data_IF_047035415166
#
_entry.id   IF_047035415166
#
_cell.length_a   1.000
_cell.length_b   1.000
_cell.length_c   1.000
_cell.angle_alpha   90.00
_cell.angle_beta   90.00
_cell.angle_gamma   90.00
#
_symmetry.space_group_name_H-M   'P 1'
#
loop_
_entity.id
_entity.type
_entity.pdbx_description
1 polymer ?
#
# COMPACT_ATOMS: atom_id res chain seq x y z
N UNK A 1 -3.71 20.42 12.88
CA UNK A 1 -2.55 20.50 13.64
C UNK A 1 -2.39 19.33 14.56
N UNK A 2 -3.17 18.58 15.37
CA UNK A 2 -2.46 17.49 16.21
C UNK A 2 -2.22 16.18 15.88
N UNK A 3 -2.20 16.02 14.32
CA UNK A 3 -1.50 15.03 13.89
C UNK A 3 -0.48 14.71 13.63
N UNK A 4 -0.10 15.85 12.99
CA UNK A 4 1.75 16.43 12.77
C UNK A 4 1.93 16.73 13.73
N UNK A 5 1.64 17.03 14.86
CA UNK A 5 2.73 17.34 16.71
C UNK A 5 2.79 15.60 17.16
N UNK A 6 1.96 15.13 17.09
CA UNK A 6 2.73 13.34 17.14
C UNK A 6 2.85 12.76 16.83
N UNK A 7 3.38 13.13 15.23
CA UNK A 7 4.31 12.23 14.29
C UNK A 7 5.39 12.92 14.53
N UNK A 8 5.52 14.15 14.88
CA UNK A 8 6.74 14.66 15.08
C UNK A 8 7.20 14.34 16.15
N UNK A 9 6.94 14.25 17.53
CA UNK A 9 6.99 13.68 18.77
C UNK A 9 7.66 12.03 19.06
N UNK A 10 6.50 11.54 17.93
CA UNK A 10 6.74 9.88 17.84
C UNK A 10 8.16 9.96 17.21
N UNK A 11 8.79 10.41 16.23
CA UNK A 11 9.87 10.64 15.47
C UNK A 11 10.91 10.98 15.89
N UNK A 12 10.86 11.63 16.70
CA UNK A 12 11.61 12.52 18.19
C UNK A 12 12.57 11.59 19.03
N UNK A 13 11.43 10.49 19.25
CA UNK A 13 11.41 9.64 20.46
C UNK A 13 12.40 8.60 19.50
N UNK A 14 11.68 8.05 18.59
CA UNK A 14 12.38 6.94 17.67
C UNK A 14 14.14 7.30 17.10
N UNK A 15 14.21 8.39 17.25
CA UNK A 15 15.73 8.76 16.56
C UNK A 15 16.48 9.19 17.97
N UNK A 16 16.25 9.06 19.17
CA UNK A 16 16.55 9.26 20.30
C UNK A 16 17.17 7.44 21.08
N UNK A 17 16.17 6.38 20.50
CA UNK A 17 16.26 4.80 20.66
C UNK A 17 17.20 4.34 20.15
N UNK A 18 17.07 4.60 18.16
CA UNK A 18 18.08 4.49 17.50
C UNK A 18 18.47 4.87 16.40
N UNK A 19 19.20 6.42 16.51
CA UNK A 19 19.55 7.33 15.22
C UNK A 19 19.73 6.46 13.73
N UNK A 20 20.37 5.11 13.59
CA UNK A 20 20.68 4.80 12.64
C UNK A 20 19.73 3.45 12.49
N UNK A 21 18.76 2.97 12.60
CA UNK A 21 18.09 2.56 12.27
C UNK A 21 17.48 3.45 10.61
N UNK A 22 17.33 2.23 9.71
CA UNK A 22 17.07 2.61 8.27
C UNK A 22 15.46 2.99 8.31
N UNK A 23 14.63 2.42 9.21
CA UNK A 23 12.92 2.68 9.37
C UNK A 23 12.75 4.14 10.07
N UNK A 24 13.77 4.65 10.92
CA UNK A 24 13.78 5.82 11.78
C UNK A 24 14.00 6.85 10.61
N UNK A 25 15.06 6.70 9.85
CA UNK A 25 15.85 7.63 8.64
C UNK A 25 14.77 7.31 7.75
N UNK A 26 14.44 6.65 7.13
CA UNK A 26 13.17 6.92 6.04
C UNK A 26 11.56 7.34 7.08
N UNK A 27 11.38 7.50 8.02
CA UNK A 27 10.56 7.70 8.82
C UNK A 27 10.64 9.01 8.58
N UNK A 28 11.16 9.86 9.15
CA UNK A 28 11.89 11.35 9.09
C UNK A 28 12.06 11.52 7.26
N UNK A 29 12.51 10.99 6.62
CA UNK A 29 12.63 11.54 5.49
C UNK A 29 11.20 11.66 4.06
N UNK A 30 9.97 10.71 5.02
CA UNK A 30 8.97 10.80 4.42
C UNK A 30 8.04 12.02 5.14
N UNK A 31 8.24 12.38 6.47
CA UNK A 31 8.10 13.26 6.96
C UNK A 31 8.52 14.73 6.17
N UNK A 32 9.59 14.97 6.28
CA UNK A 32 10.56 16.45 5.25
C UNK A 32 9.69 16.10 3.86
N UNK A 33 9.61 15.07 3.13
CA UNK A 33 8.75 14.96 1.98
C UNK A 33 7.51 15.77 1.98
N UNK A 34 6.61 15.58 2.45
CA UNK A 34 5.16 16.28 3.26
C UNK A 34 5.54 17.32 3.41
N UNK A 35 6.97 18.22 3.95
CA UNK A 35 6.97 19.18 4.42
C UNK A 35 7.19 20.02 3.59
N UNK A 36 7.71 19.97 2.42
CA UNK A 36 7.99 20.38 1.08
C UNK A 36 9.73 20.35 1.25
N UNK A 37 10.45 19.97 2.28
CA UNK A 37 11.78 19.90 2.51
C UNK A 37 12.46 19.17 1.96
N UNK A 38 12.80 19.10 0.75
CA UNK A 38 13.19 18.41 -0.52
C UNK A 38 14.91 18.09 -0.34
N UNK A 39 15.61 19.21 0.26
CA UNK A 39 16.77 19.14 0.61
C UNK A 39 17.24 18.31 1.61
N UNK A 40 16.61 18.40 2.80
CA UNK A 40 16.70 17.83 4.13
C UNK A 40 16.14 16.73 4.06
N UNK A 41 15.07 16.13 2.74
CA UNK A 41 14.67 14.75 2.66
C UNK A 41 15.91 13.90 1.90
N UNK A 42 16.76 14.74 1.05
CA UNK A 42 17.74 14.23 0.59
C UNK A 42 18.94 13.71 0.46
N UNK A 43 19.24 14.63 1.90
CA UNK A 43 20.54 13.85 2.87
C UNK A 43 19.99 13.17 3.61
N UNK A 44 19.25 12.82 3.91
CA UNK A 44 18.54 11.47 5.16
C UNK A 44 18.43 10.47 3.59
N UNK A 45 17.95 10.49 2.58
CA UNK A 45 17.89 9.45 1.65
C UNK A 45 19.96 9.43 1.44
N UNK A 46 20.54 10.39 1.23
CA UNK A 46 21.79 10.16 0.84
C UNK A 46 22.54 9.37 2.40
N UNK A 47 22.43 9.42 3.70
CA UNK A 47 22.61 8.88 4.56
C UNK A 47 22.18 7.15 4.60
N UNK A 48 20.80 7.16 4.26
CA UNK A 48 20.33 5.61 3.83
C UNK A 48 20.92 4.91 2.67
N UNK A 49 21.60 5.84 1.67
CA UNK A 49 22.26 4.84 1.17
C UNK A 49 23.72 4.61 1.43
N UNK A 50 24.33 5.04 2.18
CA UNK A 50 25.73 4.69 2.60
C UNK A 50 25.78 4.27 4.00
N UNK A 51 23.86 4.21 4.76
CA UNK A 51 24.07 3.17 5.87
C UNK A 51 23.48 1.71 5.15
N UNK A 52 22.61 1.56 4.71
CA UNK A 52 21.75 0.56 4.16
C UNK A 52 21.70 0.58 2.85
N UNK A 53 22.59 0.14 1.78
CA UNK A 53 21.81 0.53 0.24
C UNK A 53 20.97 -0.92 -0.33
N UNK A 54 21.11 -1.91 0.45
CA UNK A 54 20.32 -2.98 -0.20
C UNK A 54 18.63 -3.01 0.95
N UNK A 55 18.95 -1.84 1.78
CA UNK A 55 17.45 -2.27 2.20
C UNK A 55 16.30 -1.83 1.53
N UNK A 56 14.92 -2.48 1.99
CA UNK A 56 13.70 -2.01 1.62
C UNK A 56 13.39 -0.27 2.04
N UNK A 57 13.60 0.22 2.90
CA UNK A 57 14.01 1.33 3.63
C UNK A 57 14.33 2.38 2.84
N UNK A 58 15.70 2.05 2.11
CA UNK A 58 16.60 2.98 1.28
C UNK A 58 15.92 3.11 -0.18
N UNK A 59 15.58 1.83 -0.59
CA UNK A 59 14.58 1.73 -2.01
C UNK A 59 13.64 2.20 -2.04
N UNK A 60 12.47 2.32 -0.82
CA UNK A 60 11.10 2.39 -0.89
C UNK A 60 11.36 4.43 -1.37
N UNK A 61 12.32 4.77 0.26
CA UNK A 61 12.53 6.52 -0.18
C UNK A 61 13.31 6.65 -1.19
N UNK A 62 13.94 5.99 -2.19
CA UNK A 62 14.44 6.70 -3.48
C UNK A 62 13.26 7.08 -4.59
N UNK A 63 12.49 6.00 -4.25
CA UNK A 63 11.06 6.33 -5.28
C UNK A 63 10.20 6.62 -4.86
N UNK A 64 10.02 6.99 -3.41
CA UNK A 64 9.20 8.52 -3.17
C UNK A 64 10.28 9.64 -3.39
N UNK A 65 11.56 9.93 -3.56
CA UNK A 65 12.02 11.02 -3.82
C UNK A 65 12.07 11.21 -5.68
N UNK A 66 11.85 10.10 -6.33
CA UNK A 66 11.54 10.50 -7.97
C UNK A 66 10.46 10.86 -8.22
N UNK A 67 9.69 10.49 -7.50
CA UNK A 67 7.62 10.73 -7.36
C UNK A 67 7.67 12.02 -7.15
N UNK A 68 8.66 12.72 -5.71
CA UNK A 68 8.66 14.01 -5.73
C UNK A 68 8.78 15.18 -6.81
N UNK A 69 9.52 14.72 -7.76
CA UNK A 69 10.23 15.80 -9.17
C UNK A 69 8.80 15.68 -9.94
N UNK A 70 8.59 16.71 -10.80
CA UNK A 70 7.92 16.59 -12.05
C UNK A 70 7.87 16.20 -12.59
N UNK A 71 9.29 15.07 -13.26
CA UNK A 71 8.88 13.84 -14.03
C UNK A 71 8.59 12.75 -13.54
N UNK A 72 8.83 12.64 -12.08
CA UNK A 72 8.23 11.15 -11.68
C UNK A 72 7.03 11.42 -11.58
N UNK A 73 6.14 12.53 -11.53
CA UNK A 73 5.01 13.04 -11.15
C UNK A 73 3.99 12.60 -11.99
N UNK A 74 5.16 13.09 -13.92
CA UNK A 74 4.07 13.20 -14.85
C UNK A 74 4.13 11.60 -14.95
N UNK A 75 5.19 10.55 -15.12
CA UNK A 75 5.08 8.78 -15.39
C UNK A 75 4.20 8.78 -14.28
N UNK A 76 4.20 8.99 -12.91
CA UNK A 76 3.07 8.06 -12.06
C UNK A 76 1.66 8.53 -13.37
N UNK A 77 1.24 10.01 -13.04
CA UNK A 77 -0.13 9.70 -13.93
C UNK A 77 -0.44 9.51 -15.06
N UNK A 78 1.01 8.79 -15.76
CA UNK A 78 0.68 8.23 -17.19
C UNK A 78 0.58 6.61 -16.77
N UNK A 79 0.69 6.54 -15.68
CA UNK A 79 0.40 5.08 -15.17
C UNK A 79 -0.80 4.99 -14.75
N UNK A 80 -1.71 6.42 -14.54
CA UNK A 80 -2.24 5.82 -13.50
C UNK A 80 -3.76 6.41 -15.36
N UNK A 81 -3.48 7.03 -16.06
CA UNK A 81 -4.18 6.72 -17.33
C UNK A 81 -4.32 6.13 -17.77
N UNK A 82 -3.28 4.80 -17.82
CA UNK A 82 -3.88 3.33 -18.37
C UNK A 82 -4.41 2.73 -17.67
N UNK A 83 -4.30 2.80 -16.14
CA UNK A 83 -4.89 1.87 -15.38
C UNK A 83 -6.25 2.42 -15.74
N UNK A 84 -6.54 3.87 -15.75
CA UNK A 84 -7.85 3.63 -15.72
C UNK A 84 -8.66 3.62 -17.22
N UNK A 85 -8.06 4.07 -18.12
CA UNK A 85 -8.37 3.40 -19.67
C UNK A 85 -8.15 2.04 -19.91
N UNK A 86 -8.47 1.15 -19.20
CA UNK A 86 -8.50 -0.30 -19.19
C UNK A 86 -6.82 -0.60 -19.71
N UNK A 87 -6.01 -0.43 -19.95
CA UNK A 87 -4.38 -0.38 -20.55
C UNK A 87 -3.76 -1.56 -19.27
N UNK A 88 -4.66 -2.45 -18.37
CA UNK A 88 -4.29 -3.00 -17.22
C UNK A 88 -2.21 -3.03 -17.79
N UNK A 89 -1.84 -3.94 -18.25
CA UNK A 89 -0.75 -4.56 -18.61
C UNK A 89 0.24 -3.11 -18.45
N UNK A 90 -0.02 -2.28 -19.63
CA UNK A 90 0.88 -1.25 -19.71
C UNK A 90 0.85 -0.38 -18.53
N UNK A 91 0.03 -0.04 -17.94
CA UNK A 91 -0.15 0.80 -16.51
C UNK A 91 0.69 0.07 -15.53
N UNK A 92 0.50 -1.45 -15.64
CA UNK A 92 1.60 -2.34 -14.71
C UNK A 92 2.93 -2.41 -15.06
N UNK A 93 3.41 -2.26 -16.02
CA UNK A 93 4.59 -2.16 -16.50
C UNK A 93 5.36 -0.94 -16.57
N UNK A 94 4.50 0.54 -16.81
CA UNK A 94 5.03 1.75 -16.31
C UNK A 94 5.15 2.11 -14.47
N UNK A 95 4.22 1.10 -14.19
CA UNK A 95 4.44 1.08 -11.91
C UNK A 95 6.07 0.34 -12.37
N UNK A 96 5.58 -0.90 -12.76
CA UNK A 96 6.92 -1.40 -12.19
C UNK A 96 8.06 -0.62 -12.47
N UNK A 97 8.84 -0.17 -13.94
CA UNK A 97 9.36 1.06 -13.99
C UNK A 97 9.93 1.95 -13.02
N UNK A 98 8.66 2.26 -12.45
CA UNK A 98 8.36 3.78 -11.58
C UNK A 98 9.46 3.20 -9.89
N UNK A 99 9.05 1.85 -9.80
CA UNK A 99 9.10 1.54 -8.66
C UNK A 99 10.16 0.69 -8.53
N UNK A 100 10.38 -0.34 -9.75
CA UNK A 100 11.86 -1.43 -9.74
C UNK A 100 10.98 -2.43 -8.57
N UNK A 101 10.30 -2.54 -8.27
CA UNK A 101 9.93 -3.88 -7.39
C UNK A 101 9.63 -2.75 -5.93
N UNK A 102 9.86 -1.85 -5.48
CA UNK A 102 9.70 -1.18 -4.12
C UNK A 102 8.76 -0.03 -3.94
N UNK A 103 7.44 -0.02 -4.11
CA UNK A 103 6.55 1.04 -4.58
C UNK A 103 6.70 1.62 -3.00
N UNK A 104 6.29 2.75 -3.08
CA UNK A 104 6.30 3.42 -1.98
C UNK A 104 5.25 2.80 -1.00
N UNK A 105 5.21 3.40 0.62
CA UNK A 105 3.77 2.93 1.31
C UNK A 105 3.28 3.85 1.58
N UNK A 106 2.20 3.56 2.07
CA UNK A 106 0.55 3.65 2.26
C UNK A 106 0.15 3.84 1.03
N UNK A 107 -1.22 4.75 0.29
CA UNK A 107 -1.92 4.48 -0.81
C UNK A 107 -1.31 3.97 -2.15
N UNK A 108 -0.44 4.58 -2.01
CA UNK A 108 0.06 4.81 -3.56
C UNK A 108 0.56 3.20 -3.45
N UNK A 109 0.98 2.57 -2.32
CA UNK A 109 1.52 0.62 -2.85
C UNK A 109 0.01 -0.11 -2.50
N UNK A 110 -1.26 0.73 -2.03
CA UNK A 110 -2.33 -0.14 -1.82
C UNK A 110 -2.59 0.02 -3.88
N UNK A 111 -2.53 1.12 -4.21
CA UNK A 111 -2.88 1.67 -5.68
C UNK A 111 -2.31 0.62 -6.77
N UNK A 112 -1.17 0.64 -6.39
CA UNK A 112 0.15 -0.67 -7.26
C UNK A 112 -0.66 -1.79 -6.83
N UNK A 113 -0.54 -2.28 -6.11
CA UNK A 113 -1.12 -3.99 -6.06
C UNK A 113 -2.38 -3.98 -6.23
N UNK A 114 -3.44 -3.40 -6.03
CA UNK A 114 -4.46 -3.23 -6.33
C UNK A 114 -4.47 -3.49 -8.12
N UNK A 115 -3.95 -2.94 -8.88
CA UNK A 115 -3.42 -2.84 -9.99
C UNK A 115 -2.92 -4.12 -10.66
N UNK A 116 -2.12 -4.39 -9.85
CA UNK A 116 -0.85 -5.77 -10.56
C UNK A 116 -2.40 -6.71 -10.08
N UNK A 117 -2.85 -7.12 -8.86
CA UNK A 117 -4.35 -7.64 -8.90
C UNK A 117 -4.90 -8.44 -10.03
N UNK A 118 -5.58 -7.12 -10.65
CA UNK A 118 -5.78 -7.24 -12.02
C UNK A 118 -5.65 -8.31 -12.78
N UNK A 119 -3.86 -8.39 -12.74
CA UNK A 119 -3.65 -9.56 -14.07
C UNK A 119 -3.59 -10.68 -13.36
N UNK A 120 -4.13 -11.74 -14.15
CA UNK A 120 -4.34 -13.42 -13.35
C UNK A 120 -2.91 -13.89 -13.30
N UNK A 121 -1.78 -13.83 -14.09
CA UNK A 121 -0.55 -14.23 -13.38
C UNK A 121 0.25 -13.81 -12.07
N UNK A 122 -0.41 -12.74 -11.54
CA UNK A 122 0.52 -11.99 -10.96
C UNK A 122 -0.38 -11.71 -9.62
N UNK A 123 -2.03 -12.19 -9.57
CA UNK A 123 -3.00 -12.10 -8.99
C UNK A 123 -2.55 -12.42 -7.41
N UNK A 124 -1.74 -13.92 -7.35
CA UNK A 124 -1.64 -14.33 -5.99
C UNK A 124 -0.15 -13.50 -5.26
N UNK A 125 0.69 -12.89 -5.64
CA UNK A 125 1.82 -11.88 -5.53
C UNK A 125 1.12 -10.26 -5.13
N UNK A 126 0.28 -9.91 -5.29
CA UNK A 126 -0.41 -9.20 -5.11
C UNK A 126 -1.79 -8.75 -3.69
N UNK A 127 -1.94 -9.98 -3.84
CA UNK A 127 -2.96 -10.24 -3.09
C UNK A 127 -1.70 -10.71 -1.34
N UNK A 128 -0.83 -10.76 -1.44
CA UNK A 128 -0.11 -11.15 -0.31
C UNK A 128 0.49 -9.81 0.43
N UNK A 129 0.61 -8.96 -0.76
CA UNK A 129 1.20 -7.54 -0.77
C UNK A 129 0.38 -7.05 -0.06
N UNK A 130 -0.83 -7.04 -0.59
CA UNK A 130 -2.33 -6.14 -0.12
C UNK A 130 -2.35 -6.55 1.39
N UNK A 131 -2.25 -7.88 1.76
CA UNK A 131 -2.29 -8.80 2.98
C UNK A 131 -1.26 -8.18 4.09
N UNK A 132 0.15 -8.05 3.50
CA UNK A 132 0.71 -7.30 4.22
C UNK A 132 0.70 -5.78 4.74
N UNK A 133 0.11 -5.13 3.90
CA UNK A 133 -0.27 -3.49 4.16
C UNK A 133 -1.41 -3.82 5.03
N UNK A 134 -2.50 -4.62 5.16
CA UNK A 134 -3.44 -4.29 5.85
C UNK A 134 -3.24 -4.78 6.84
N UNK A 135 -2.67 -5.89 7.26
CA UNK A 135 -1.47 -6.28 8.86
C UNK A 135 -1.18 -4.97 9.26
N UNK A 136 -0.59 -4.13 8.47
CA UNK A 136 0.22 -2.94 9.10
C UNK A 136 -0.98 -1.42 9.62
N UNK A 137 -1.36 -1.44 8.40
CA UNK A 137 -2.33 -0.32 8.49
C UNK A 137 -4.07 -0.58 8.53
N UNK A 138 -4.22 -1.43 10.15
CA UNK A 138 -5.49 -1.53 10.34
C UNK A 138 -6.69 -0.54 10.15
N UNK A 139 -7.77 -0.81 9.48
CA UNK A 139 -8.88 0.50 9.19
C UNK A 139 -8.72 0.95 7.97
N UNK A 140 -8.15 0.85 6.88
CA UNK A 140 -8.14 1.21 5.75
C UNK A 140 -9.58 0.34 5.10
N UNK A 141 -10.90 0.67 5.28
CA UNK A 141 -11.83 -0.03 4.72
C UNK A 141 -11.38 -0.19 3.03
N UNK A 142 -11.19 0.74 2.38
CA UNK A 142 -11.20 0.76 0.47
C UNK A 142 -9.95 -0.29 0.29
N UNK A 143 -8.92 -0.33 0.78
CA UNK A 143 -8.37 -1.71 0.81
C UNK A 143 -8.77 -2.86 1.39
N UNK A 144 -9.37 -3.01 2.93
CA UNK A 144 -10.27 -4.05 2.97
C UNK A 144 -11.59 -4.43 1.89
N UNK A 145 -11.80 -4.12 1.67
CA UNK A 145 -13.33 -3.86 0.67
C UNK A 145 -12.62 -4.78 -0.94
N UNK A 146 -11.59 -4.08 -1.35
CA UNK A 146 -10.81 -4.76 -2.12
C UNK A 146 -9.61 -5.98 -2.19
N UNK A 147 -9.21 -6.10 -1.00
CA UNK A 147 -8.53 -7.36 -0.41
C UNK A 147 -9.45 -8.60 -0.36
N UNK A 148 -10.73 -8.30 0.19
CA UNK A 148 -11.56 -9.08 0.38
C UNK A 148 -12.63 -9.45 -0.78
N UNK A 149 -12.95 -9.25 -2.08
CA UNK A 149 -13.69 -9.29 -3.42
C UNK A 149 -12.10 -10.07 -3.89
N UNK A 150 -11.20 -9.86 -3.94
CA UNK A 150 -9.78 -10.82 -4.27
C UNK A 150 -9.69 -11.79 -3.65
N UNK A 151 -9.93 -11.59 -2.21
CA UNK A 151 -9.96 -13.04 -1.91
C UNK A 151 -10.79 -14.11 -2.25
N UNK A 152 -12.02 -13.21 -2.19
CA UNK A 152 -13.31 -14.21 -2.85
C UNK A 152 -12.95 -14.69 -4.12
N UNK A 153 -12.67 -14.04 -5.26
CA UNK A 153 -12.62 -13.94 -6.83
C UNK A 153 -11.59 -14.76 -7.26
N UNK A 154 -10.64 -15.66 -5.76
CA UNK A 154 -9.55 -15.93 -6.21
C UNK A 154 -9.59 -17.49 -4.97
N UNK A 155 -10.87 -17.94 -4.56
CA UNK A 155 -11.26 -18.89 -3.84
C UNK A 155 -10.40 -19.27 -2.03
N UNK A 156 -9.82 -18.00 -2.19
CA UNK A 156 -9.16 -17.96 -0.20
C UNK A 156 -10.56 -17.43 0.38
N UNK A 157 -11.50 -18.35 0.47
CA UNK A 157 -12.96 -17.47 1.60
C UNK A 157 -12.39 -17.51 2.92
N UNK A 158 -11.66 -18.71 3.30
CA UNK A 158 -11.30 -18.09 4.77
C UNK A 158 -10.63 -17.11 5.35
N UNK A 159 -9.71 -16.54 4.29
CA UNK A 159 -8.75 -15.52 4.75
C UNK A 159 -9.86 -14.25 4.12
N UNK A 160 -10.65 -14.48 2.74
CA UNK A 160 -11.63 -13.13 2.79
C UNK A 160 -12.38 -13.24 4.12
N UNK A 161 -13.30 -13.93 4.70
CA UNK A 161 -14.02 -13.72 5.61
C UNK A 161 -13.01 -13.18 7.15
N UNK A 162 -11.95 -13.27 7.03
CA UNK A 162 -10.61 -12.74 8.40
C UNK A 162 -11.16 -11.51 8.07
N UNK A 163 -10.68 -11.17 6.31
CA UNK A 163 -10.98 -9.54 6.49
C UNK A 163 -12.36 -8.76 6.23
N UNK A 164 -13.46 -9.83 6.10
CA UNK A 164 -14.52 -9.10 6.25
C UNK A 164 -14.94 -8.98 7.96
N UNK A 165 -14.25 -9.69 8.97
CA UNK A 165 -14.14 -9.63 10.31
C UNK A 165 -14.12 -8.75 10.88
N UNK A 166 -12.82 -8.07 10.01
CA UNK A 166 -11.82 -6.99 10.54
C UNK A 166 -12.83 -5.65 9.80
N UNK A 167 -13.03 -5.62 8.87
CA UNK A 167 -14.13 -4.53 8.47
C UNK A 167 -15.34 -4.34 9.59
N UNK A 168 -16.23 -5.26 9.72
CA UNK A 168 -16.81 -5.08 10.98
C UNK A 168 -16.54 -4.74 12.51
N UNK A 169 -15.28 -4.31 13.01
CA UNK A 169 -14.74 -3.70 13.54
C UNK A 169 -15.10 -2.24 13.36
N UNK A 170 -15.13 -1.84 12.17
CA UNK A 170 -14.78 -0.83 12.11
C UNK A 170 -16.55 0.21 11.83
N UNK A 171 -17.26 1.35 12.38
CA UNK A 171 -18.23 1.84 12.26
C UNK A 171 -18.65 1.94 10.66
N UNK A 172 -17.73 2.16 10.03
CA UNK A 172 -17.74 2.44 8.21
C UNK A 172 -17.38 1.17 7.38
N UNK A 173 -16.81 0.24 8.01
CA UNK A 173 -16.61 -0.58 6.92
C UNK A 173 -18.10 -1.75 7.41
N UNK A 174 -18.36 -1.81 8.31
CA UNK A 174 -19.78 -2.90 8.83
C UNK A 174 -20.89 -3.07 7.43
N UNK A 175 -21.11 -1.74 6.79
CA UNK A 175 -22.04 -1.96 5.82
C UNK A 175 -21.68 -2.59 4.61
N UNK A 176 -20.24 -2.27 4.24
CA UNK A 176 -19.68 -2.80 3.10
C UNK A 176 -19.29 -4.77 3.63
N UNK A 177 -19.17 -4.88 4.92
CA UNK A 177 -18.42 -6.09 5.44
C UNK A 177 -19.77 -7.31 4.86
N UNK A 178 -20.88 -6.99 5.34
CA UNK A 178 -22.39 -7.29 5.62
C UNK A 178 -22.97 -7.25 3.88
N UNK A 179 -22.59 -6.17 3.13
CA UNK A 179 -23.03 -6.55 1.90
C UNK A 179 -22.42 -7.84 0.81
N UNK A 180 -20.84 -7.69 1.10
CA UNK A 180 -20.17 -8.39 1.05
C UNK A 180 -19.90 -10.68 1.22
N UNK A 181 -20.70 -10.06 2.66
CA UNK A 181 -21.00 -11.47 3.45
C UNK A 181 -22.33 -11.53 2.07
N UNK A 182 -23.15 -11.08 2.37
CA UNK A 182 -24.55 -11.60 1.95
C UNK A 182 -24.43 -12.35 0.57
N UNK A 183 -23.83 -11.47 -0.55
CA UNK A 183 -23.03 -12.01 -1.71
C UNK A 183 -22.42 -13.66 -2.03
N UNK A 184 -21.55 -13.73 -0.92
CA UNK A 184 -20.96 -15.10 -0.97
C UNK A 184 -22.12 -16.00 0.02
N UNK A 185 -23.08 -16.17 0.50
CA UNK A 185 -23.88 -16.54 0.69
C UNK A 185 -25.07 -17.23 0.23
N UNK A 186 -25.39 -16.27 -0.94
CA UNK A 186 -26.50 -16.18 -2.38
C UNK A 186 -25.89 -16.97 -3.07
N UNK A 187 -24.27 -16.79 -3.76
CA UNK A 187 -23.82 -18.11 -4.12
C UNK A 187 -23.27 -19.54 -3.55
N UNK A 188 -23.24 -19.54 -2.64
CA UNK A 188 -23.67 -20.72 -2.61
C UNK A 188 -24.67 -21.91 -3.20
N UNK A 189 -24.27 -23.09 -3.67
CA UNK A 189 -25.15 -23.97 -4.34
C UNK A 189 -26.10 -24.42 -2.94
N UNK A 190 -27.79 -24.17 -2.81
CA UNK A 190 -28.12 -25.02 -2.19
C UNK A 190 -28.06 -26.71 -1.92
N UNK A 191 -27.10 -26.87 -0.91
CA UNK A 191 -27.71 -28.29 -0.75
C UNK A 191 -28.87 -29.02 -1.09
N UNK A 192 -28.54 -29.85 -2.22
CA UNK A 192 -30.10 -30.64 -2.23
C UNK A 192 -29.61 -31.51 -1.41
N UNK A 193 -30.86 -32.15 -0.20
CA UNK A 193 -31.07 -33.26 0.21
C UNK A 193 -30.91 -34.17 -0.50
N UNK A 194 -29.85 -35.15 -0.36
CA UNK A 194 -30.25 -36.91 -0.71
C UNK A 194 -31.15 -37.68 -0.58
#
# INVERSE_FOLDING_TARGET
MHREDLVRQSLYRLELIDPNDPQVIAARFRYLLRQGDSDGAQKLLDRLAQLAPESTAYQSSRTAMLLSTPQGRQSLQEARLLATTGHTEQAIASYDKLFKGYPPEGELAVEYWTTVAKLPARRHEAINQLQKINAVSPGNNALQNALAQLLFASGRRDEGFAVLKQMAKSSTGRGAASAIWYQQIKDLPVATPA
#
